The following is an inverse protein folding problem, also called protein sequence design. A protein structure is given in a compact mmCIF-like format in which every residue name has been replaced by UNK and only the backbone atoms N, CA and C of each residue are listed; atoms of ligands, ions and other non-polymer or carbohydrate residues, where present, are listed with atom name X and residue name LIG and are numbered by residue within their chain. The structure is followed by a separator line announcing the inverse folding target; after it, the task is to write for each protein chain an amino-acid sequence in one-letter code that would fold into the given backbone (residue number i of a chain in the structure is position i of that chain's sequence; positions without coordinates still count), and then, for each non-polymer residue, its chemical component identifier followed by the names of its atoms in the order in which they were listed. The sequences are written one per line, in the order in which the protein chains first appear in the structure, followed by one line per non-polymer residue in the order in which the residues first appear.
data_IF_437492076637
#
_entry.id   IF_437492076637
#
_cell.length_a   1.000
_cell.length_b   1.000
_cell.length_c   1.000
_cell.angle_alpha   90.00
_cell.angle_beta   90.00
_cell.angle_gamma   90.00
#
_symmetry.space_group_name_H-M   'P 1'
#
loop_
_entity.id
_entity.type
_entity.pdbx_description
1 polymer ?
#
# COMPACT_ATOMS: atom_id res chain seq x y z
N UNK A 1 7.71 10.37 -17.14
CA UNK A 1 6.43 11.28 -16.66
C UNK A 1 5.68 11.14 -16.11
N UNK A 2 5.29 10.69 -14.90
CA UNK A 2 3.71 10.21 -14.41
C UNK A 2 3.66 10.72 -13.59
N UNK A 3 3.34 12.19 -13.62
CA UNK A 3 3.32 13.66 -13.03
C UNK A 3 1.74 13.98 -12.75
N UNK A 4 0.40 13.66 -13.55
CA UNK A 4 -0.68 14.15 -13.73
C UNK A 4 -2.24 13.28 -13.06
N UNK A 5 -1.65 12.07 -13.05
CA UNK A 5 -2.43 10.73 -13.26
C UNK A 5 -2.77 10.59 -11.44
N UNK A 6 -1.32 10.90 -10.50
CA UNK A 6 -1.47 10.43 -9.26
C UNK A 6 -2.43 11.93 -7.97
N UNK A 7 -2.04 13.07 -8.81
CA UNK A 7 -3.30 14.14 -8.14
C UNK A 7 -4.39 13.62 -7.87
N UNK A 8 -4.76 13.42 -9.73
CA UNK A 8 -6.03 12.94 -10.01
C UNK A 8 -7.17 11.80 -8.75
N UNK A 9 -5.96 10.64 -8.92
CA UNK A 9 -6.48 9.44 -8.12
C UNK A 9 -6.78 9.87 -6.74
N UNK A 10 -5.68 10.79 -6.25
CA UNK A 10 -5.25 11.26 -4.62
C UNK A 10 -6.88 11.76 -4.40
N UNK A 11 -6.89 13.04 -5.19
CA UNK A 11 -8.40 14.15 -4.93
C UNK A 11 -9.51 13.18 -5.16
N UNK A 12 -9.63 11.98 -5.78
CA UNK A 12 -10.72 11.17 -5.31
C UNK A 12 -10.82 10.32 -4.49
N UNK A 13 -9.68 10.06 -4.41
CA UNK A 13 -10.04 8.76 -2.61
C UNK A 13 -10.18 9.94 -1.39
N UNK A 14 -9.75 11.13 -0.89
CA UNK A 14 -10.31 12.23 -0.52
C UNK A 14 -11.29 12.20 -0.70
N UNK A 15 -12.49 12.15 -1.48
CA UNK A 15 -14.29 12.06 -0.48
C UNK A 15 -14.48 10.27 -0.71
N UNK A 16 -13.51 9.67 -0.21
CA UNK A 16 -13.89 8.54 -0.18
C UNK A 16 -14.16 8.60 1.72
N UNK A 17 -15.25 7.81 2.28
CA UNK A 17 -15.04 6.76 3.45
C UNK A 17 -13.92 6.21 3.72
N UNK A 18 -13.87 5.82 4.94
CA UNK A 18 -13.00 4.60 5.14
C UNK A 18 -12.99 3.62 5.22
N UNK A 19 -14.57 3.39 4.90
CA UNK A 19 -15.27 1.77 4.34
C UNK A 19 -14.51 1.64 3.17
N UNK A 20 -14.72 2.72 1.74
CA UNK A 20 -14.28 2.40 0.52
C UNK A 20 -13.11 2.64 0.51
N UNK A 21 -12.08 3.56 1.48
CA UNK A 21 -10.76 3.26 1.35
C UNK A 21 -10.36 1.43 1.26
N UNK A 22 -10.99 0.97 2.64
CA UNK A 22 -10.40 -0.17 3.24
C UNK A 22 -10.78 -1.36 2.13
N UNK A 23 -12.15 -1.16 1.27
CA UNK A 23 -12.14 -2.03 0.21
C UNK A 23 -11.51 -2.29 -1.03
N UNK A 24 -11.03 -0.86 -1.69
CA UNK A 24 -10.19 -0.65 -2.17
C UNK A 24 -9.12 -1.22 -2.07
N UNK A 25 -8.17 -0.78 -0.90
CA UNK A 25 -7.26 -1.45 -0.52
C UNK A 25 -7.09 -2.68 -0.41
N UNK A 26 -8.11 -3.65 0.14
CA UNK A 26 -8.36 -4.94 0.63
C UNK A 26 -7.93 -5.33 -1.45
N UNK A 27 -9.11 -4.78 -2.10
CA UNK A 27 -8.16 -5.38 -3.59
C UNK A 27 -6.86 -5.20 -4.53
N UNK A 28 -6.18 -4.06 -3.28
CA UNK A 28 -5.00 -3.75 -3.64
C UNK A 28 -3.85 -5.19 -3.02
N UNK A 29 -4.31 -5.43 -1.70
CA UNK A 29 -3.97 -6.67 -1.03
C UNK A 29 -4.08 -7.77 -2.04
N UNK A 30 -5.27 -8.32 -2.62
CA UNK A 30 -5.14 -9.25 -3.68
C UNK A 30 -4.57 -9.22 -4.82
N UNK A 31 -4.21 -8.18 -5.24
CA UNK A 31 -3.41 -8.07 -6.47
C UNK A 31 -1.92 -8.42 -6.21
N UNK A 32 -1.41 -7.92 -4.49
CA UNK A 32 -0.28 -8.42 -4.70
C UNK A 32 0.21 -9.29 -4.25
N UNK A 33 -0.88 -10.46 -3.69
CA UNK A 33 -1.19 -11.88 -3.23
C UNK A 33 -1.03 -12.14 -4.61
N UNK A 34 -1.16 -11.80 -5.96
CA UNK A 34 -1.06 -12.37 -7.04
C UNK A 34 -0.02 -11.97 -8.44
N UNK A 35 1.18 -11.19 -7.18
CA UNK A 35 2.49 -11.02 -8.01
C UNK A 35 2.36 -9.28 -8.00
N UNK A 36 1.58 -8.78 -7.67
CA UNK A 36 1.84 -7.31 -7.88
C UNK A 36 3.07 -6.70 -7.13
N UNK A 37 3.98 -6.12 -7.31
CA UNK A 37 5.17 -5.56 -6.42
C UNK A 37 4.25 -4.85 -5.44
N UNK A 38 5.57 -5.18 -3.90
CA UNK A 38 5.45 -4.67 -2.92
C UNK A 38 5.00 -2.77 -2.82
N UNK A 39 6.53 -2.34 -3.92
CA UNK A 39 6.12 -0.84 -3.78
C UNK A 39 5.29 0.04 -4.17
N UNK A 40 4.51 -1.12 -5.35
CA UNK A 40 3.42 -0.37 -5.96
C UNK A 40 2.13 -0.49 -4.94
N UNK A 41 2.03 -1.54 -4.09
CA UNK A 41 1.13 -1.66 -2.67
C UNK A 41 1.13 -0.50 -1.75
N UNK A 42 2.43 -0.89 -1.46
CA UNK A 42 2.61 0.55 -0.60
C UNK A 42 2.43 2.03 -0.85
N UNK A 43 2.81 2.51 -2.65
CA UNK A 43 2.40 3.67 -2.63
C UNK A 43 0.97 3.76 -2.93
N UNK A 44 0.41 2.78 -3.63
CA UNK A 44 -1.18 2.77 -3.55
C UNK A 44 -1.81 2.99 -2.43
N UNK A 45 -1.52 2.21 -1.53
CA UNK A 45 -2.12 2.47 -0.29
C UNK A 45 -2.24 3.80 0.37
N UNK A 46 -1.08 4.21 0.11
CA UNK A 46 -0.65 6.05 0.93
C UNK A 46 -1.37 6.32 -0.11
N UNK A 47 -1.74 6.36 -1.10
CA UNK A 47 -2.57 7.25 -2.08
C UNK A 47 -4.12 7.30 -1.79
N UNK A 48 -4.79 6.11 -1.54
CA UNK A 48 -5.89 5.69 -1.32
C UNK A 48 -6.17 6.38 0.11
N UNK A 49 -5.39 5.97 1.25
CA UNK A 49 -5.36 6.34 2.69
C UNK A 49 -5.30 7.55 2.87
N UNK A 50 -4.51 8.55 2.47
CA UNK A 50 -4.33 9.76 1.96
C UNK A 50 -2.87 10.20 3.17
N UNK A 51 -2.33 9.26 3.28
CA UNK A 51 -1.21 9.47 4.34
C UNK A 51 -0.58 7.72 4.40
N UNK A 52 1.01 8.05 5.18
CA UNK A 52 1.55 6.84 5.28
C UNK A 52 0.78 6.12 6.18
N UNK A 53 0.95 6.77 7.33
CA UNK A 53 0.48 6.09 8.56
C UNK A 53 -0.85 5.30 8.66
N UNK A 54 -2.11 5.91 8.09
CA UNK A 54 -2.95 4.81 7.65
C UNK A 54 -3.68 4.23 6.76
N UNK A 55 -2.28 4.23 5.62
CA UNK A 55 -2.24 3.00 5.12
C UNK A 55 -1.46 1.88 5.58
N UNK A 56 -0.42 2.13 6.88
CA UNK A 56 0.07 1.29 7.18
C UNK A 56 -1.10 0.23 8.25
N UNK A 57 -1.61 0.97 9.18
CA UNK A 57 -3.09 0.69 10.06
C UNK A 57 -3.88 -0.68 8.77
N UNK A 58 -4.52 0.26 7.63
CA UNK A 58 -5.06 -0.75 6.94
C UNK A 58 -4.55 -2.03 5.98
N UNK A 59 -2.82 -1.56 5.81
CA UNK A 59 -2.27 -2.92 5.03
C UNK A 59 -2.08 -4.33 6.61
N UNK A 60 -1.98 -3.53 7.37
CA UNK A 60 -1.95 -4.14 8.93
C UNK A 60 -3.36 -4.90 9.18
N UNK A 61 -4.46 -4.79 9.06
CA UNK A 61 -5.51 -5.50 9.30
C UNK A 61 -5.88 -6.62 8.19
N UNK A 62 -5.05 -5.82 7.08
CA UNK A 62 -5.16 -7.07 5.82
C UNK A 62 -3.63 -8.49 5.49
N UNK A 63 -2.34 -7.96 6.12
CA UNK A 63 -1.38 -8.85 5.57
C UNK A 63 -0.99 -8.90 7.32
N UNK A 64 -0.75 -10.79 7.37
CA UNK A 64 -0.42 -10.54 8.69
C UNK A 64 0.99 -10.47 8.77
N UNK A 65 1.88 -10.74 9.92
CA UNK A 65 3.16 -10.58 10.51
C UNK A 65 4.10 -11.39 9.00
N UNK A 66 3.36 -12.65 9.65
CA UNK A 66 4.72 -13.20 8.28
C UNK A 66 4.17 -12.58 6.94
N UNK A 67 3.22 -12.80 6.27
CA UNK A 67 3.25 -11.62 5.10
C UNK A 67 3.78 -10.65 4.57
N UNK A 68 4.45 -9.59 5.77
CA UNK A 68 4.79 -8.54 6.24
C UNK A 68 6.23 -9.06 6.19
N UNK A 69 6.78 -9.73 6.87
CA UNK A 69 7.99 -10.28 6.69
C UNK A 69 8.73 -10.95 5.01
N UNK A 70 8.13 -11.63 5.02
CA UNK A 70 7.77 -11.93 3.55
C UNK A 70 8.33 -10.99 2.58
N UNK A 71 7.41 -10.20 2.45
CA UNK A 71 7.41 -8.82 1.56
C UNK A 71 8.86 -8.06 1.56
N UNK A 72 9.29 -7.82 2.89
CA UNK A 72 10.82 -7.55 3.20
C UNK A 72 11.77 -8.92 2.70
N UNK A 73 11.72 -9.67 2.99
CA UNK A 73 12.42 -10.90 2.59
C UNK A 73 12.87 -10.91 1.15
N UNK A 74 11.68 -10.64 0.02
CA UNK A 74 11.92 -11.10 -1.38
C UNK A 74 12.40 -9.29 -1.97
N UNK A 75 13.07 -8.74 -1.06
CA UNK A 75 13.43 -6.98 -1.67
C UNK A 75 14.52 -6.92 -1.41
N UNK A 76 15.36 -6.21 -2.29
CA UNK A 76 17.01 -6.16 -1.63
C UNK A 76 17.39 -4.50 -2.02
N UNK A 77 18.53 -3.99 -1.50
CA UNK A 77 19.07 -2.87 -1.33
C UNK A 77 17.60 -1.99 -0.82
N UNK A 78 17.90 -0.44 -1.34
CA UNK A 78 17.00 0.28 -0.87
C UNK A 78 15.42 -0.39 -0.71
N UNK A 79 15.29 -0.77 -1.65
CA UNK A 79 13.69 -1.23 -1.15
C UNK A 79 13.28 -2.07 -0.28
N UNK A 80 14.60 -2.80 0.19
CA UNK A 80 14.40 -3.23 1.57
C UNK A 80 14.18 -2.68 2.67
N UNK A 81 15.25 -1.69 2.35
CA UNK A 81 14.84 -0.84 3.78
C UNK A 81 13.21 0.08 4.04
N UNK A 82 13.14 0.28 2.50
CA UNK A 82 11.75 1.52 2.62
C UNK A 82 10.86 0.39 3.06
N UNK A 83 10.54 -1.09 2.05
CA UNK A 83 9.21 -2.21 2.89
C UNK A 83 9.74 -1.93 4.44
N UNK A 84 11.15 -2.78 4.91
CA UNK A 84 10.81 -2.87 6.28
C UNK A 84 10.34 -1.77 7.23
N UNK A 85 10.84 -0.63 6.70
CA UNK A 85 10.05 0.58 7.63
C UNK A 85 8.64 0.76 7.71
N UNK A 86 8.54 0.38 6.66
CA UNK A 86 7.16 0.61 5.95
C UNK A 86 6.05 -0.94 7.07
N UNK A 87 6.39 -1.83 7.13
CA UNK A 87 5.57 -2.77 7.61
C UNK A 87 6.33 -3.45 9.46
N UNK A 88 7.34 -3.10 9.47
CA UNK A 88 7.94 -3.58 10.14
C UNK A 88 8.06 -1.90 11.84
#
# INVERSE_FOLDING_TARGET
MFGSHQDLGAAMFKSWSEEQQREEIGKLVAGYRNGVPVGILCKMAETIAGSREKAREHLAHFLTMEEREQAVEKESGGMKVLVADYFL
#
